data_IF_529037941971
#
_entry.id   IF_529037941971
#
_cell.length_a   1.000
_cell.length_b   1.000
_cell.length_c   1.000
_cell.angle_alpha   90.00
_cell.angle_beta   90.00
_cell.angle_gamma   90.00
#
_symmetry.space_group_name_H-M   'P 1'
#
loop_
_entity.id
_entity.type
_entity.pdbx_description
1 polymer ?
#
# COMPACT_ATOMS: atom_id res chain seq x y z
N UNK A 1 1.63 13.19 18.23
CA UNK A 1 1.08 12.44 16.63
C UNK A 1 2.36 11.83 16.38
N UNK A 2 2.32 10.40 15.74
CA UNK A 2 3.73 10.60 14.52
C UNK A 2 3.18 10.63 13.23
N UNK A 3 3.80 11.80 12.66
CA UNK A 3 3.47 11.92 10.97
C UNK A 3 4.06 11.08 10.62
N UNK A 4 3.58 10.05 10.10
CA UNK A 4 4.17 9.41 9.18
C UNK A 4 4.41 9.80 7.50
N UNK A 5 5.43 10.46 7.26
CA UNK A 5 6.23 11.21 6.44
C UNK A 5 5.83 9.95 5.28
N UNK A 6 4.74 10.35 4.08
CA UNK A 6 4.31 9.71 2.64
C UNK A 6 5.35 10.00 1.55
N UNK A 7 6.19 9.38 1.30
CA UNK A 7 7.14 9.67 0.35
C UNK A 7 6.46 9.56 -1.24
N UNK A 8 5.58 8.35 -1.00
CA UNK A 8 4.86 8.41 -2.82
C UNK A 8 3.36 7.71 -2.28
N UNK A 9 2.57 8.39 -3.35
CA UNK A 9 1.54 7.50 -3.08
C UNK A 9 1.04 7.25 -4.05
N UNK A 10 0.26 5.97 -4.01
CA UNK A 10 -0.05 4.85 -5.43
C UNK A 10 -1.88 5.31 -5.63
N UNK A 11 -2.37 5.23 -6.12
CA UNK A 11 -3.53 5.06 -6.06
C UNK A 11 -4.13 4.69 -7.46
N UNK A 12 -4.25 3.16 -6.77
CA UNK A 12 -5.22 2.21 -7.54
C UNK A 12 -6.92 1.38 -7.14
N UNK A 13 -7.59 3.02 -6.92
CA UNK A 13 -9.19 2.76 -6.88
C UNK A 13 -9.00 1.97 -8.49
N UNK A 14 -10.28 1.12 -8.13
CA UNK A 14 -11.16 0.79 -9.58
C UNK A 14 -10.16 -0.22 -10.06
N UNK A 15 -9.16 -0.70 -10.12
CA UNK A 15 -7.96 -1.56 -10.74
C UNK A 15 -8.86 -3.01 -9.67
N UNK A 16 -9.26 -3.96 -10.71
CA UNK A 16 -9.11 -5.84 -10.13
C UNK A 16 -7.85 -6.39 -10.31
N UNK A 17 -7.69 -7.41 -9.13
CA UNK A 17 -6.61 -8.39 -9.22
C UNK A 17 -6.48 -8.67 -10.94
N UNK A 18 -5.28 -8.66 -10.95
CA UNK A 18 -3.69 -9.21 -10.27
C UNK A 18 -3.64 -7.57 -10.22
N UNK A 19 -3.50 -6.60 -10.98
CA UNK A 19 -2.93 -5.57 -11.52
C UNK A 19 -2.53 -4.45 -10.17
N UNK A 20 -3.42 -4.55 -8.94
CA UNK A 20 -3.15 -4.12 -7.29
C UNK A 20 -1.83 -3.86 -6.83
N UNK A 21 -1.63 -5.22 -7.03
CA UNK A 21 -0.69 -5.86 -6.54
C UNK A 21 0.89 -5.80 -7.38
N UNK A 22 0.74 -6.09 -8.42
CA UNK A 22 1.68 -5.62 -9.36
C UNK A 22 2.19 -4.02 -9.29
N UNK A 23 1.18 -3.21 -9.50
CA UNK A 23 1.89 -1.99 -9.35
C UNK A 23 1.88 -1.17 -7.89
N UNK A 24 1.30 -1.94 -6.68
CA UNK A 24 1.79 -1.72 -5.73
C UNK A 24 3.33 -2.22 -5.27
N UNK A 25 4.00 -2.99 -6.09
CA UNK A 25 4.83 -3.52 -6.02
C UNK A 25 5.84 -2.65 -6.84
N UNK A 26 5.47 -2.80 -8.03
CA UNK A 26 6.64 -2.18 -8.83
C UNK A 26 6.82 -0.38 -8.20
N UNK A 27 5.83 0.43 -7.54
CA UNK A 27 5.77 1.71 -6.98
C UNK A 27 7.04 1.33 -6.08
N UNK A 28 6.85 -0.01 -4.94
CA UNK A 28 7.89 -0.05 -3.85
C UNK A 28 9.56 -0.16 -4.92
N UNK A 29 9.66 -1.25 -5.88
CA UNK A 29 10.58 -1.03 -6.57
C UNK A 29 11.50 0.08 -7.09
N UNK A 30 10.98 1.09 -7.39
CA UNK A 30 10.99 2.32 -7.91
C UNK A 30 11.55 3.08 -6.47
N UNK A 31 11.38 3.00 -5.43
CA UNK A 31 11.51 3.30 -4.13
C UNK A 31 12.50 2.83 -3.78
N UNK A 32 13.18 4.25 -2.42
CA UNK A 32 14.19 3.75 -1.45
C UNK A 32 14.07 3.14 -0.10
N UNK A 33 15.21 2.13 0.13
CA UNK A 33 14.57 1.65 1.62
C UNK A 33 14.29 2.51 2.49
N UNK A 34 13.56 2.80 3.54
CA UNK A 34 12.80 3.79 4.26
C UNK A 34 11.85 4.58 3.98
N UNK A 35 11.60 4.57 2.72
CA UNK A 35 10.77 5.53 2.22
C UNK A 35 8.82 4.57 2.49
N UNK A 36 7.93 5.27 2.69
CA UNK A 36 6.75 5.10 3.23
C UNK A 36 5.92 5.14 1.56
N UNK A 37 5.35 4.29 0.83
CA UNK A 37 4.41 4.38 0.12
C UNK A 37 2.79 4.42 0.54
N UNK A 38 1.81 5.41 0.28
CA UNK A 38 0.26 5.00 0.32
C UNK A 38 -0.19 4.14 -0.40
N UNK A 39 -1.28 3.45 -0.42
CA UNK A 39 -1.78 3.05 -1.21
C UNK A 39 -3.36 3.14 -1.06
N UNK A 40 -3.76 4.00 -2.01
CA UNK A 40 -5.44 3.95 -1.78
C UNK A 40 -6.08 2.85 -2.45
N UNK A 41 -6.93 1.85 -1.91
CA UNK A 41 -7.83 0.70 -2.67
C UNK A 41 -9.16 0.92 -2.47
N UNK A 42 -10.52 0.63 -3.46
CA UNK A 42 -11.68 0.50 -3.07
C UNK A 42 -12.06 -0.42 -2.95
N UNK A 43 -11.36 -1.51 -2.71
CA UNK A 43 -12.38 -2.42 -2.49
C UNK A 43 -11.71 -3.62 -1.19
N UNK A 44 -12.41 -4.57 -0.58
CA UNK A 44 -12.12 -4.76 1.25
C UNK A 44 -10.95 -6.18 0.51
N UNK A 45 -11.43 -6.83 -0.31
CA UNK A 45 -10.58 -7.89 -0.80
C UNK A 45 -9.26 -7.59 -0.90
N UNK A 46 -8.75 -6.15 -1.93
CA UNK A 46 -7.61 -5.46 -1.91
C UNK A 46 -6.79 -4.79 -0.63
N UNK A 47 -7.54 -4.49 0.07
CA UNK A 47 -7.27 -3.90 1.61
C UNK A 47 -6.80 -5.02 2.77
N UNK A 48 -7.10 -6.06 2.22
CA UNK A 48 -6.36 -7.51 3.04
C UNK A 48 -5.34 -7.88 2.83
N UNK A 49 -5.68 -8.16 1.20
CA UNK A 49 -4.62 -9.48 0.34
C UNK A 49 -3.26 -8.13 -0.26
N UNK A 50 -3.41 -7.10 -0.24
CA UNK A 50 -2.71 -6.15 -0.42
C UNK A 50 -1.43 -5.97 0.71
N UNK A 51 -2.03 -5.90 1.93
CA UNK A 51 -0.68 -5.98 3.05
C UNK A 51 0.09 -6.97 3.22
N UNK A 52 -0.86 -7.50 2.88
CA UNK A 52 -0.79 -9.81 3.28
C UNK A 52 0.66 -9.68 2.55
N UNK A 53 0.39 -9.20 1.00
CA UNK A 53 1.37 -9.67 0.08
C UNK A 53 2.44 -8.88 -0.47
N UNK A 54 2.84 -7.49 0.33
CA UNK A 54 3.73 -6.76 0.85
C UNK A 54 4.55 -7.15 1.90
N UNK A 55 3.81 -7.65 2.97
CA UNK A 55 4.22 -8.27 4.17
C UNK A 55 5.37 -10.16 3.79
N UNK A 56 4.75 -10.69 2.75
CA UNK A 56 5.37 -11.51 2.10
C UNK A 56 6.25 -11.82 1.64
N UNK A 57 6.40 -10.27 0.58
CA UNK A 57 7.13 -9.49 0.01
C UNK A 57 8.46 -9.27 1.04
N UNK A 58 8.24 -9.02 2.31
CA UNK A 58 9.70 -8.89 3.08
C UNK A 58 9.52 -7.01 3.30
N UNK A 59 8.42 -6.54 3.05
CA UNK A 59 8.12 -5.15 3.37
C UNK A 59 7.09 -4.87 4.68
N UNK A 60 7.50 -3.74 5.37
CA UNK A 60 6.41 -3.21 6.48
C UNK A 60 5.67 -2.56 6.39
N UNK A 61 4.23 -3.04 6.39
CA UNK A 61 2.78 -2.24 6.68
C UNK A 61 2.60 -1.51 8.45
N UNK A 62 2.89 -0.10 8.06
CA UNK A 62 2.80 0.33 9.17
C UNK A 62 1.56 0.43 9.29
N UNK A 63 0.63 0.89 8.47
CA UNK A 63 -1.17 1.20 9.11
C UNK A 63 -2.30 0.51 7.83
N UNK A 64 -3.07 0.46 8.62
CA UNK A 64 -4.12 0.16 7.21
C UNK A 64 -5.29 0.92 7.95
N UNK A 65 -5.89 1.98 7.09
CA UNK A 65 -6.93 2.53 7.43
C UNK A 65 -7.89 2.72 6.62
N UNK A 66 -9.12 2.26 6.84
CA UNK A 66 -10.36 2.50 5.78
C UNK A 66 -11.07 4.18 6.34
N UNK A 67 -10.41 4.87 4.95
CA UNK A 67 -10.83 6.25 5.01
C UNK A 67 -12.49 6.28 4.65
N UNK A 68 -13.20 5.89 4.25
CA UNK A 68 -14.69 5.43 3.81
C UNK A 68 -15.74 4.25 3.54
N UNK A 69 -16.18 3.99 3.17
CA UNK A 69 -17.22 2.62 3.08
C UNK A 69 -16.36 1.84 2.08
N UNK A 70 -15.79 2.15 0.88
CA UNK A 70 -15.19 1.75 -0.18
C UNK A 70 -13.89 2.10 -0.38
N UNK A 71 -13.58 2.53 0.81
CA UNK A 71 -11.49 3.25 0.49
C UNK A 71 -11.22 2.64 1.65
N UNK A 72 -9.77 2.15 0.84
CA UNK A 72 -9.04 1.65 2.20
C UNK A 72 -7.56 2.33 1.53
N UNK A 73 -6.77 3.01 2.61
CA UNK A 73 -5.62 3.73 2.85
C UNK A 73 -4.85 2.09 3.34
N UNK A 74 -3.53 2.20 3.03
CA UNK A 74 -2.30 1.30 3.12
C UNK A 74 -0.79 2.03 3.16
N UNK A 75 -0.39 2.37 4.09
CA UNK A 75 0.59 3.05 4.48
C UNK A 75 2.34 1.90 4.32
N UNK A 76 2.56 1.53 3.79
CA UNK A 76 3.99 0.10 3.98
C UNK A 76 5.00 1.31 3.42
N UNK A 77 5.88 0.44 4.62
CA UNK A 77 7.04 1.39 4.25
C UNK A 77 8.20 0.12 3.40
N UNK A 78 9.11 0.91 2.56
CA UNK A 78 10.07 -0.18 1.92
C UNK A 78 11.38 -0.54 2.94
N UNK A 79 11.46 -1.82 3.02
CA UNK A 79 12.70 -2.16 4.20
C UNK A 79 13.42 -2.93 3.35
N UNK A 80 13.26 -3.26 2.52
CA UNK A 80 14.14 -4.15 1.63
C UNK A 80 14.85 -3.79 0.12
#
# INVERSE_FOLDING_TARGET
MRSVKVDKELDIRGEVCPFTFVKSKLALEDMEVGQVLRVLVDYKPSAESVPKSLREEGQEVLEVNQIEENLWEILVRKTR
#
